data_IF_555256775542
#
_entry.id   IF_555256775542
#
_cell.length_a   1.000
_cell.length_b   1.000
_cell.length_c   1.000
_cell.angle_alpha   90.00
_cell.angle_beta   90.00
_cell.angle_gamma   90.00
#
_symmetry.space_group_name_H-M   'P 1'
#
loop_
_entity.id
_entity.type
_entity.pdbx_description
1 polymer ?
#
# COMPACT_ATOMS: atom_id res chain seq x y z
N UNK A 1 -22.06 -0.80 10.41
CA UNK A 1 -21.74 -2.18 9.73
C UNK A 1 -20.70 -2.91 9.86
N UNK A 2 -20.39 -4.16 10.53
CA UNK A 2 -19.09 -4.61 11.09
C UNK A 2 -18.51 -5.36 9.64
N UNK A 3 -17.23 -4.80 9.36
CA UNK A 3 -16.24 -5.14 8.90
C UNK A 3 -15.92 -6.84 9.23
N UNK A 4 -16.30 -7.61 7.98
CA UNK A 4 -15.43 -8.80 8.56
C UNK A 4 -13.96 -9.32 7.60
N UNK A 5 -14.31 -8.45 6.55
CA UNK A 5 -13.04 -8.60 5.49
C UNK A 5 -12.19 -7.43 5.19
N UNK A 6 -10.71 -7.16 6.21
CA UNK A 6 -9.85 -6.24 6.03
C UNK A 6 -8.76 -5.77 5.15
N UNK A 7 -8.59 -5.47 4.01
CA UNK A 7 -7.65 -5.54 3.34
C UNK A 7 -6.50 -4.63 3.22
N UNK A 8 -5.76 -4.92 3.42
CA UNK A 8 -5.02 -3.97 3.89
C UNK A 8 -3.19 -3.74 3.21
N UNK A 9 -3.04 -2.81 2.67
CA UNK A 9 -1.84 -2.32 2.25
C UNK A 9 -0.87 -2.14 3.33
N UNK A 10 0.31 -2.43 2.78
CA UNK A 10 1.78 -2.73 3.39
C UNK A 10 2.63 -1.55 3.95
N UNK A 11 3.20 -1.00 2.86
CA UNK A 11 4.27 0.76 3.01
C UNK A 11 3.66 1.18 3.45
N UNK A 12 3.95 2.23 3.68
CA UNK A 12 3.30 3.35 4.55
C UNK A 12 1.59 3.27 4.87
N UNK A 13 1.13 2.23 5.36
CA UNK A 13 0.29 1.71 6.18
C UNK A 13 0.62 1.28 7.18
N UNK A 14 0.78 0.08 7.07
CA UNK A 14 1.62 -0.80 8.11
C UNK A 14 2.57 -0.74 8.47
N UNK A 15 3.87 -0.60 7.30
CA UNK A 15 5.18 -0.07 7.82
C UNK A 15 5.51 0.94 7.08
N UNK A 16 6.66 1.19 7.54
CA UNK A 16 7.79 2.37 6.66
C UNK A 16 9.01 1.82 6.64
N UNK A 17 9.61 2.01 5.58
CA UNK A 17 10.89 2.18 4.78
C UNK A 17 11.15 3.13 3.61
N UNK A 18 12.67 3.08 4.31
CA UNK A 18 12.97 4.37 3.05
C UNK A 18 14.21 4.31 1.88
N UNK A 19 13.35 2.60 1.59
CA UNK A 19 13.70 1.53 0.30
C UNK A 19 13.35 2.44 -0.84
N UNK A 20 11.94 2.94 -1.23
CA UNK A 20 11.12 3.64 -2.31
C UNK A 20 11.97 4.98 -2.50
N UNK A 21 12.37 5.91 -1.24
CA UNK A 21 12.91 7.28 -1.38
C UNK A 21 14.21 6.95 -2.20
N UNK A 22 15.11 6.10 -1.33
CA UNK A 22 16.49 6.05 -1.57
C UNK A 22 16.62 5.25 -3.19
N UNK A 23 15.57 4.35 -3.72
CA UNK A 23 16.02 3.95 -4.92
C UNK A 23 15.91 4.97 -5.97
N UNK A 24 14.60 5.82 -5.47
CA UNK A 24 13.98 6.93 -6.78
C UNK A 24 15.37 8.38 -6.68
N UNK A 25 15.78 8.19 -5.29
CA UNK A 25 16.77 8.68 -5.52
C UNK A 25 18.14 8.60 -6.06
N UNK A 26 18.61 7.21 -5.90
CA UNK A 26 19.61 6.75 -6.63
C UNK A 26 19.63 6.57 -8.53
N UNK A 27 18.27 6.53 -9.07
CA UNK A 27 18.25 6.60 -10.09
C UNK A 27 18.17 8.23 -10.67
N UNK A 28 17.59 8.83 -9.80
CA UNK A 28 17.13 10.13 -10.34
C UNK A 28 19.04 10.94 -10.16
N UNK A 29 19.81 10.33 -9.56
CA UNK A 29 20.99 11.03 -9.87
C UNK A 29 22.23 10.32 -10.79
N UNK A 30 21.44 8.98 -11.33
CA UNK A 30 21.71 8.53 -12.16
C UNK A 30 21.80 8.95 -13.77
N UNK A 31 20.90 9.71 -13.48
CA UNK A 31 20.24 10.61 -14.37
C UNK A 31 20.38 12.38 -14.79
N UNK A 32 21.63 12.36 -13.95
CA UNK A 32 21.56 14.01 -13.46
C UNK A 32 20.53 14.77 -12.87
N UNK A 33 19.61 14.17 -12.07
CA UNK A 33 18.55 15.02 -11.20
C UNK A 33 19.26 14.66 -9.95
N UNK A 34 19.03 15.96 -9.09
CA UNK A 34 19.72 15.62 -7.32
C UNK A 34 18.32 14.72 -6.97
N UNK A 35 18.80 14.31 -5.51
CA UNK A 35 17.76 13.52 -4.84
C UNK A 35 16.78 14.65 -4.28
N UNK A 36 16.86 15.82 -4.24
CA UNK A 36 16.20 17.15 -3.32
C UNK A 36 14.95 17.09 -4.78
N UNK A 37 15.59 17.58 -5.49
CA UNK A 37 14.24 17.80 -7.06
C UNK A 37 13.41 16.60 -6.89
N UNK A 38 14.16 15.09 -6.75
CA UNK A 38 13.37 13.70 -6.88
C UNK A 38 12.20 13.94 -5.71
N UNK A 39 12.75 13.92 -4.33
CA UNK A 39 11.77 14.22 -3.02
C UNK A 39 10.50 14.86 -3.15
N UNK A 40 10.97 16.13 -3.24
CA UNK A 40 9.73 17.00 -3.99
C UNK A 40 8.56 16.84 -5.21
N UNK A 41 9.28 15.92 -5.79
CA UNK A 41 8.38 15.49 -7.29
C UNK A 41 7.84 14.05 -6.42
N UNK A 42 8.47 13.31 -5.06
CA UNK A 42 7.45 12.64 -5.08
C UNK A 42 6.41 12.72 -4.10
N UNK A 43 6.75 14.04 -3.07
CA UNK A 43 5.57 14.48 -2.11
C UNK A 43 4.87 15.15 -2.78
N UNK A 44 5.02 15.50 -4.31
CA UNK A 44 4.02 16.08 -5.31
C UNK A 44 2.83 15.13 -5.85
N UNK A 45 3.40 13.81 -6.22
CA UNK A 45 2.85 12.65 -7.04
C UNK A 45 2.47 11.35 -5.89
N UNK A 46 2.33 11.76 -4.70
CA UNK A 46 1.81 10.33 -3.69
C UNK A 46 1.48 8.96 -4.25
N UNK A 47 1.83 7.68 -4.19
CA UNK A 47 1.21 6.72 -5.00
C UNK A 47 1.52 6.63 -6.20
N UNK A 48 2.23 7.42 -7.16
CA UNK A 48 2.15 6.90 -8.46
C UNK A 48 3.44 5.79 -8.53
N UNK A 49 2.76 5.08 -9.65
CA UNK A 49 3.95 4.43 -9.76
C UNK A 49 5.09 5.03 -10.80
N UNK A 50 6.33 4.11 -10.91
CA UNK A 50 7.48 4.65 -11.08
C UNK A 50 7.92 5.05 -12.38
N UNK A 51 6.86 4.07 -13.56
CA UNK A 51 7.35 4.86 -14.44
C UNK A 51 6.37 6.27 -14.94
N UNK A 52 5.45 6.44 -14.34
CA UNK A 52 4.97 8.23 -13.98
C UNK A 52 5.60 8.68 -13.56
N UNK A 53 6.36 9.00 -12.71
CA UNK A 53 7.41 9.37 -11.80
C UNK A 53 8.27 10.14 -12.95
N UNK A 54 9.00 9.01 -13.70
CA UNK A 54 10.12 9.37 -14.06
C UNK A 54 9.36 9.92 -15.48
N UNK A 55 8.35 9.38 -15.67
CA UNK A 55 7.69 10.83 -16.83
C UNK A 55 7.67 12.09 -16.49
N UNK A 56 7.66 12.10 -15.50
CA UNK A 56 7.00 13.40 -14.66
C UNK A 56 8.14 14.57 -14.78
N UNK A 57 9.53 13.60 -14.72
CA UNK A 57 10.77 14.31 -14.60
C UNK A 57 10.88 14.77 -15.87
N UNK A 58 10.16 14.48 -17.33
CA UNK A 58 10.70 14.91 -18.47
C UNK A 58 10.99 13.74 -19.47
N UNK A 59 11.63 12.84 -18.71
CA UNK A 59 11.83 11.50 -19.86
C UNK A 59 11.05 11.12 -20.87
N UNK A 60 11.45 10.78 -21.50
CA UNK A 60 10.94 10.11 -23.06
C UNK A 60 10.17 8.44 -22.30
N UNK A 61 9.10 7.99 -22.86
CA UNK A 61 8.99 6.56 -22.58
C UNK A 61 9.51 5.94 -22.60
N UNK A 62 10.79 5.58 -23.09
CA UNK A 62 11.51 4.41 -23.20
C UNK A 62 12.38 4.66 -22.68
N UNK A 63 12.68 6.21 -22.34
CA UNK A 63 13.94 6.10 -20.88
C UNK A 63 13.13 6.40 -19.64
N UNK A 64 12.04 6.28 -19.25
CA UNK A 64 11.41 6.24 -17.79
C UNK A 64 10.97 4.90 -17.91
N UNK A 65 10.82 4.05 -18.49
CA UNK A 65 10.43 2.38 -18.58
C UNK A 65 12.06 1.80 -18.10
N UNK A 66 13.17 2.04 -18.55
CA UNK A 66 14.48 1.78 -18.58
C UNK A 66 14.72 2.01 -16.82
N UNK A 67 14.67 3.62 -16.55
CA UNK A 67 14.31 3.79 -15.01
C UNK A 67 13.86 3.32 -14.50
N UNK A 68 12.16 3.15 -14.42
CA UNK A 68 11.34 2.37 -13.93
C UNK A 68 11.74 1.00 -13.81
N UNK A 69 12.25 0.29 -14.47
CA UNK A 69 13.05 -1.16 -14.43
C UNK A 69 14.20 -1.19 -13.70
N UNK A 70 15.46 -0.09 -13.49
CA UNK A 70 16.75 0.08 -12.78
C UNK A 70 15.90 0.62 -11.22
N UNK A 71 14.89 1.02 -10.64
CA UNK A 71 14.30 1.30 -9.66
C UNK A 71 13.55 -0.06 -9.06
N UNK A 72 13.15 -0.63 -9.75
CA UNK A 72 12.21 -2.36 -9.23
C UNK A 72 14.06 -3.31 -8.96
N UNK A 73 14.99 -2.76 -9.79
CA UNK A 73 16.03 -3.85 -9.34
C UNK A 73 16.68 -3.02 -8.54
N UNK A 74 17.40 -2.15 -8.01
CA UNK A 74 17.60 -1.29 -6.83
C UNK A 74 16.79 -1.14 -5.59
N UNK A 75 15.37 -1.38 -5.82
CA UNK A 75 14.14 -1.43 -4.84
C UNK A 75 14.58 -2.67 -4.17
N UNK A 76 14.75 -3.89 -4.92
CA UNK A 76 14.56 -4.95 -4.11
C UNK A 76 16.65 -5.35 -3.51
N UNK A 77 17.02 -4.74 -3.59
CA UNK A 77 18.54 -4.57 -3.25
C UNK A 77 18.76 -4.11 -2.14
N UNK A 78 18.13 -2.43 -1.85
CA UNK A 78 17.68 -1.74 -0.72
C UNK A 78 17.00 -2.08 -0.08
N UNK A 79 16.13 -3.11 -0.13
CA UNK A 79 15.21 -3.25 0.79
C UNK A 79 15.49 -4.95 1.46
N UNK A 80 16.75 -5.20 1.16
CA UNK A 80 17.56 -5.83 2.49
C UNK A 80 18.27 -5.04 2.94
N UNK A 81 18.94 -3.96 3.11
CA UNK A 81 19.90 -3.42 3.46
C UNK A 81 19.23 -2.41 4.32
N UNK A 82 17.96 -1.67 3.64
CA UNK A 82 17.28 -0.63 4.59
C UNK A 82 16.45 -1.28 6.17
N UNK A 83 16.47 -0.64 6.82
CA UNK A 83 15.22 -1.29 8.24
C UNK A 83 13.97 -1.06 7.67
N UNK A 84 12.83 -1.61 8.06
CA UNK A 84 11.63 -1.62 7.95
C UNK A 84 11.41 -1.76 9.31
N UNK A 85 10.66 -0.76 9.46
CA UNK A 85 10.01 -0.20 11.06
C UNK A 85 8.32 -0.51 10.72
N UNK A 86 7.60 -1.19 11.68
CA UNK A 86 6.37 -0.90 12.41
C UNK A 86 6.17 0.10 12.39
N UNK A 87 4.69 0.81 11.72
CA UNK A 87 4.44 1.72 12.97
C UNK A 87 3.72 1.69 13.88
N UNK A 88 3.70 1.87 15.72
CA UNK A 88 3.60 1.76 16.22
C UNK A 88 2.63 0.83 16.95
N UNK A 89 1.39 1.07 16.11
CA UNK A 89 0.31 0.75 16.58
C UNK A 89 -0.34 -0.35 15.53
N UNK A 90 0.38 -0.62 14.60
CA UNK A 90 -0.02 -1.76 13.63
C UNK A 90 -0.35 -2.85 14.51
N UNK A 91 0.70 -3.80 14.86
CA UNK A 91 0.34 -4.73 16.05
C UNK A 91 -0.80 -4.92 16.56
N UNK A 92 -1.17 -4.06 17.42
CA UNK A 92 -2.06 -3.76 18.21
C UNK A 92 -3.55 -3.72 17.89
N UNK A 93 -3.54 -3.02 16.17
CA UNK A 93 -4.84 -2.49 15.51
C UNK A 93 -5.25 -4.16 14.51
N UNK A 94 -3.98 -4.61 14.21
CA UNK A 94 -3.89 -5.75 13.98
C UNK A 94 -4.73 -7.00 15.00
N UNK A 95 -4.22 -7.19 16.26
CA UNK A 95 -4.49 -8.32 17.22
C UNK A 95 -5.80 -8.12 17.62
N UNK A 96 -6.75 -6.86 17.40
CA UNK A 96 -7.82 -6.17 18.06
C UNK A 96 -8.98 -6.76 16.89
N UNK A 97 -8.34 -6.44 15.35
CA UNK A 97 -9.64 -7.00 14.44
C UNK A 97 -9.51 -8.52 14.36
N UNK A 98 -8.54 -9.12 14.89
CA UNK A 98 -8.33 -10.26 14.69
C UNK A 98 -9.48 -10.80 16.03
N UNK A 99 -9.59 -10.31 17.06
CA UNK A 99 -10.13 -11.20 18.17
C UNK A 99 -11.74 -10.63 17.91
N UNK A 100 -11.40 -9.43 17.11
CA UNK A 100 -13.17 -9.09 16.40
C UNK A 100 -12.94 -10.24 15.57
N UNK A 101 -12.98 -10.70 15.45
CA UNK A 101 -12.74 -11.92 14.21
C UNK A 101 -12.91 -11.69 12.73
N UNK A 102 -12.33 -10.82 12.84
CA UNK A 102 -12.01 -9.96 11.24
C UNK A 102 -11.42 -10.58 10.33
N UNK A 103 -11.22 -11.18 9.31
CA UNK A 103 -10.64 -11.82 8.43
C UNK A 103 -9.69 -10.53 7.50
N UNK A 104 -8.69 -10.96 7.84
CA UNK A 104 -7.22 -9.48 7.28
C UNK A 104 -6.77 -10.66 6.30
N UNK A 105 -6.64 -9.62 5.06
CA UNK A 105 -5.98 -10.03 3.85
C UNK A 105 -4.73 -8.48 3.17
N UNK A 106 -3.71 -8.68 3.05
CA UNK A 106 -3.01 -8.11 2.54
C UNK A 106 -2.70 -8.12 0.91
N UNK A 107 -2.49 -6.70 0.56
CA UNK A 107 -2.65 -6.46 -1.24
C UNK A 107 -1.42 -5.12 -1.22
N UNK A 108 -0.67 -5.51 -1.48
CA UNK A 108 0.78 -4.83 -1.53
C UNK A 108 1.23 -4.24 -3.11
N UNK A 109 1.82 -3.39 -3.50
CA UNK A 109 2.68 -3.00 -4.28
C UNK A 109 3.78 -3.19 -4.44
N UNK A 110 4.33 -4.32 -3.09
CA UNK A 110 5.88 -4.82 -3.09
C UNK A 110 5.69 -6.57 -3.20
N UNK A 111 7.37 -6.79 -3.88
CA UNK A 111 6.94 -8.06 -4.12
C UNK A 111 6.78 -8.96 -3.09
N UNK A 112 5.92 -10.37 -3.28
CA UNK A 112 5.90 -11.19 -2.67
C UNK A 112 6.62 -11.71 -1.44
N UNK A 113 7.70 -11.80 -1.72
CA UNK A 113 9.03 -12.09 -1.27
C UNK A 113 9.01 -10.88 -0.39
N UNK A 114 9.36 -9.59 -0.23
CA UNK A 114 9.46 -9.02 0.73
C UNK A 114 8.44 -8.59 1.39
N UNK A 115 6.81 -8.93 1.29
CA UNK A 115 5.91 -9.48 1.95
C UNK A 115 5.71 -10.17 2.55
N UNK A 116 6.41 -11.38 2.59
CA UNK A 116 6.20 -12.60 3.86
C UNK A 116 7.66 -12.23 4.47
N UNK A 117 8.24 -11.56 4.07
CA UNK A 117 9.66 -11.37 5.17
C UNK A 117 9.26 -10.39 5.92
N UNK A 118 8.59 -9.30 6.22
CA UNK A 118 8.09 -8.35 6.67
C UNK A 118 7.24 -9.33 7.60
N UNK A 119 5.80 -9.71 7.27
CA UNK A 119 4.87 -10.32 8.18
C UNK A 119 6.20 -11.56 9.06
N UNK A 120 6.88 -12.37 8.37
CA UNK A 120 7.53 -13.14 9.28
C UNK A 120 8.72 -11.96 10.71
N UNK A 121 9.38 -11.28 10.33
CA UNK A 121 10.27 -10.03 11.23
C UNK A 121 9.41 -9.92 12.05
N UNK A 122 7.83 -9.14 11.68
CA UNK A 122 6.92 -8.92 13.09
C UNK A 122 5.94 -9.55 14.05
N UNK A 123 6.10 -11.07 13.35
CA UNK A 123 5.31 -11.78 14.16
C UNK A 123 3.99 -12.01 13.64
N UNK A 124 3.72 -11.39 12.39
CA UNK A 124 1.89 -11.11 12.05
C UNK A 124 1.76 -12.27 10.96
N UNK A 125 0.98 -13.07 11.79
CA UNK A 125 0.69 -14.34 10.94
C UNK A 125 -1.14 -14.58 11.29
N UNK A 126 -1.77 -13.29 11.59
CA UNK A 126 -3.22 -13.07 11.06
C UNK A 126 -3.89 -13.16 9.72
N UNK A 127 -3.31 -12.61 8.65
CA UNK A 127 -3.43 -12.74 7.54
C UNK A 127 -3.83 -13.56 6.56
N UNK A 128 -5.00 -13.90 6.17
CA UNK A 128 -5.43 -15.27 5.76
C UNK A 128 -5.14 -15.21 4.33
N UNK A 129 -4.97 -14.35 3.73
CA UNK A 129 -4.28 -13.88 2.34
C UNK A 129 -3.11 -12.90 2.22
N UNK A 130 -1.97 -13.15 1.49
CA UNK A 130 -1.20 -12.29 1.33
C UNK A 130 -0.69 -11.89 -0.31
N UNK A 131 -0.62 -11.11 -0.72
CA UNK A 131 -0.64 -10.37 -2.30
C UNK A 131 0.63 -9.70 -2.45
N UNK A 132 1.52 -10.18 -2.74
CA UNK A 132 2.43 -8.64 -3.09
C UNK A 132 2.62 -8.78 -5.16
N UNK A 133 3.09 -7.75 -5.11
CA UNK A 133 2.99 -7.53 -6.83
C UNK A 133 4.26 -8.24 -7.48
N UNK A 134 4.38 -9.01 -8.65
CA UNK A 134 5.53 -9.13 -9.24
C UNK A 134 5.51 -9.27 -10.96
N UNK A 135 5.85 -9.66 -11.51
CA UNK A 135 6.09 -9.39 -12.88
C UNK A 135 4.51 -9.86 -14.12
N UNK A 136 3.67 -10.88 -13.43
CA UNK A 136 2.65 -11.67 -14.20
C UNK A 136 1.54 -10.95 -13.31
N UNK A 137 1.42 -10.34 -11.68
CA UNK A 137 0.60 -10.23 -11.05
C UNK A 137 1.00 -8.85 -10.58
N UNK A 138 -0.12 -7.73 -10.75
CA UNK A 138 0.25 -6.27 -10.02
C UNK A 138 -1.25 -6.01 -9.43
N UNK A 139 -0.61 -5.46 -8.00
CA UNK A 139 -1.86 -5.33 -7.21
C UNK A 139 -2.53 -4.33 -7.73
N UNK A 140 -4.21 -4.74 -8.33
CA UNK A 140 -4.78 -4.13 -8.55
C UNK A 140 -6.39 -5.08 -8.96
N UNK A 141 -6.99 -5.41 -10.11
CA UNK A 141 -8.02 -6.14 -10.45
C UNK A 141 -7.79 -7.87 -9.85
N UNK A 142 -6.55 -7.77 -10.56
CA UNK A 142 -5.84 -9.20 -10.24
C UNK A 142 -5.27 -9.74 -8.69
N UNK A 143 -5.38 -8.87 -7.95
CA UNK A 143 -5.44 -9.38 -6.49
C UNK A 143 -7.13 -9.01 -5.53
N UNK A 144 -7.76 -8.39 -6.39
CA UNK A 144 -9.34 -8.39 -5.89
C UNK A 144 -9.97 -9.82 -6.29
N UNK A 145 -9.71 -10.09 -7.58
CA UNK A 145 -9.90 -11.43 -8.17
C UNK A 145 -9.69 -12.94 -6.89
N UNK A 146 -8.22 -12.68 -6.56
CA UNK A 146 -7.68 -13.60 -5.56
C UNK A 146 -8.46 -13.37 -4.43
N UNK A 147 -8.87 -12.23 -4.32
CA UNK A 147 -9.20 -11.77 -2.40
C UNK A 147 -10.49 -12.26 -2.81
N UNK A 148 -11.83 -12.53 -3.94
CA UNK A 148 -12.47 -12.45 -3.90
C UNK A 148 -13.01 -14.28 -4.00
N UNK A 149 -11.68 -15.39 -4.03
CA UNK A 149 -11.60 -16.31 -4.15
C UNK A 149 -11.32 -17.05 -2.99
N UNK A 150 -11.03 -16.01 -2.14
CA UNK A 150 -10.52 -16.18 -0.49
C UNK A 150 -11.59 -16.29 -0.26
N UNK A 151 -12.68 -14.94 -0.08
CA UNK A 151 -13.57 -14.53 0.53
C UNK A 151 -14.70 -15.88 0.75
N UNK A 152 -15.38 -16.15 2.09
CA UNK A 152 -16.20 -17.59 2.06
C UNK A 152 -17.67 -16.99 1.60
N UNK A 153 -18.08 -15.73 1.83
CA UNK A 153 -19.45 -14.95 0.66
C UNK A 153 -19.18 -14.60 -0.42
N UNK A 154 -19.98 -14.94 -0.99
CA UNK A 154 -20.50 -14.18 -2.23
C UNK A 154 -20.81 -12.95 -2.31
N UNK A 155 -21.26 -11.98 -1.07
CA UNK A 155 -21.22 -10.99 -0.94
C UNK A 155 -20.39 -9.84 0.05
N UNK A 156 -19.10 -10.67 -0.15
CA UNK A 156 -18.01 -10.49 0.86
C UNK A 156 -17.59 -8.91 1.18
N UNK A 157 -17.64 -8.08 -0.46
CA UNK A 157 -17.44 -6.75 -0.33
C UNK A 157 -18.36 -5.69 0.01
N UNK A 158 -19.88 -6.56 0.72
CA UNK A 158 -20.63 -5.70 1.35
C UNK A 158 -20.19 -5.96 2.63
N UNK A 159 -19.17 -6.54 3.61
CA UNK A 159 -18.34 -6.81 4.54
C UNK A 159 -17.42 -6.32 4.26
N UNK A 160 -16.60 -5.39 3.52
CA UNK A 160 -15.58 -5.74 3.60
C UNK A 160 -14.94 -3.98 3.62
N UNK A 161 -13.36 -3.89 4.23
CA UNK A 161 -12.86 -2.46 4.20
C UNK A 161 -11.51 -2.77 3.69
N UNK A 162 -11.36 -1.43 2.48
CA UNK A 162 -9.44 -1.38 2.27
C UNK A 162 -9.21 -0.07 3.22
N UNK A 163 -8.08 -0.73 3.55
CA UNK A 163 -7.11 0.30 4.24
C UNK A 163 -5.76 0.71 3.80
N UNK A 164 -5.50 2.11 3.54
CA UNK A 164 -4.08 2.14 2.71
C UNK A 164 -3.83 4.17 3.14
N UNK A 165 -2.85 3.77 2.21
CA UNK A 165 -1.73 5.20 2.38
C UNK A 165 -2.12 6.19 0.89
N UNK A 166 -2.48 5.58 0.09
CA UNK A 166 -2.33 5.83 -1.61
C UNK A 166 -3.66 6.11 -1.77
N UNK A 167 -4.00 7.21 -3.10
CA UNK A 167 -5.11 7.39 -3.67
C UNK A 167 -5.38 5.74 -4.39
N UNK A 168 -4.37 5.23 -4.63
CA UNK A 168 -4.67 3.97 -5.50
C UNK A 168 -5.72 3.04 -5.02
N UNK A 169 -4.99 2.86 -3.46
CA UNK A 169 -6.04 1.64 -2.80
C UNK A 169 -7.87 2.42 -2.40
N UNK A 170 -8.05 3.41 -2.16
CA UNK A 170 -8.68 4.14 -2.46
C UNK A 170 -9.75 3.80 -3.84
N UNK A 171 -9.47 3.84 -4.66
CA UNK A 171 -9.75 4.00 -6.12
C UNK A 171 -10.17 2.63 -6.20
N UNK A 172 -8.89 1.50 -6.03
CA UNK A 172 -9.21 0.10 -6.18
C UNK A 172 -10.25 -0.32 -5.13
N UNK A 173 -10.58 0.18 -3.98
CA UNK A 173 -11.94 -0.43 -3.30
C UNK A 173 -12.82 0.20 -3.79
N UNK A 174 -13.07 1.06 -4.01
CA UNK A 174 -14.45 1.95 -5.07
C UNK A 174 -14.42 0.92 -5.91
N UNK A 175 -13.99 0.52 -7.32
CA UNK A 175 -13.99 0.27 -8.08
C UNK A 175 -14.50 -1.50 -8.15
N UNK A 176 -14.39 -2.05 -7.02
CA UNK A 176 -14.34 -3.10 -6.71
C UNK A 176 -15.79 -3.23 -5.72
N UNK A 177 -16.07 -2.32 -5.32
CA UNK A 177 -17.71 -2.25 -4.29
C UNK A 177 -17.48 -2.03 -3.13
N UNK A 178 -15.92 -2.08 -2.45
CA UNK A 178 -15.79 -1.89 -0.89
C UNK A 178 -16.35 -0.06 -0.60
N UNK A 179 -17.75 -0.94 0.52
CA UNK A 179 -18.32 0.54 0.84
C UNK A 179 -17.51 1.22 2.08
N UNK A 180 -16.15 0.29 2.87
CA UNK A 180 -15.67 1.24 3.78
C UNK A 180 -14.10 1.47 3.17
N UNK A 181 -13.48 2.62 2.95
CA UNK A 181 -12.22 2.74 2.44
C UNK A 181 -11.79 3.93 2.67
N UNK A 182 -10.62 3.36 3.66
CA UNK A 182 -9.88 4.17 5.05
C UNK A 182 -8.09 4.73 4.80
N UNK A 183 -8.26 6.15 4.34
CA UNK A 183 -6.91 6.45 4.05
C UNK A 183 -6.25 6.56 5.40
N UNK A 184 -5.26 6.11 4.97
CA UNK A 184 -4.14 6.63 6.27
C UNK A 184 -3.08 7.97 6.26
N UNK A 185 -3.46 9.06 6.20
CA UNK A 185 -3.29 9.80 5.95
C UNK A 185 -2.11 10.86 7.80
N UNK A 186 -0.38 10.36 7.48
CA UNK A 186 0.54 11.07 8.23
C UNK A 186 0.65 12.07 8.82
N UNK A 187 0.60 12.75 7.01
CA UNK A 187 1.56 14.00 6.76
C UNK A 187 0.40 14.99 6.92
N UNK A 188 -0.86 14.46 6.72
CA UNK A 188 -2.22 15.90 7.09
C UNK A 188 -2.84 16.38 5.81
N UNK A 189 -2.71 15.79 4.79
CA UNK A 189 -3.21 16.62 3.66
C UNK A 189 -3.72 14.86 3.05
N UNK A 190 -5.13 14.95 3.22
CA UNK A 190 -6.60 14.54 3.10
C UNK A 190 -6.87 14.08 1.57
N UNK A 191 -6.66 15.45 0.96
CA UNK A 191 -7.29 15.74 -0.25
C UNK A 191 -7.24 14.95 -1.42
N UNK A 192 -5.72 14.04 -1.40
CA UNK A 192 -6.09 13.15 -2.90
C UNK A 192 -6.78 11.69 -2.19
N UNK A 193 -6.62 11.34 -1.39
CA UNK A 193 -7.62 10.54 -0.52
C UNK A 193 -9.03 10.45 -0.68
N UNK A 194 -9.23 11.80 -0.34
CA UNK A 194 -10.80 11.94 -0.34
C UNK A 194 -11.40 12.43 -1.82
N UNK A 195 -10.06 12.54 -2.60
CA UNK A 195 -10.64 12.83 -4.48
C UNK A 195 -10.45 11.70 -4.92
N UNK A 196 -9.53 10.29 -4.20
CA UNK A 196 -9.83 9.06 -4.63
C UNK A 196 -11.01 8.04 -4.23
N UNK A 197 -11.99 8.52 -3.69
CA UNK A 197 -13.22 8.00 -2.90
C UNK A 197 -12.60 7.30 -1.78
N UNK A 198 -11.87 7.94 -0.52
CA UNK A 198 -11.96 7.61 0.46
C UNK A 198 -13.29 7.70 1.30
N UNK A 199 -13.38 6.69 2.11
CA UNK A 199 -15.27 7.56 3.01
C UNK A 199 -14.34 8.00 4.52
N UNK A 200 -13.50 7.93 4.71
CA UNK A 200 -12.75 8.25 5.72
C UNK A 200 -11.25 8.50 5.85
N UNK A 201 -10.69 8.89 6.60
CA UNK A 201 -9.24 9.34 6.84
C UNK A 201 -9.41 9.59 8.21
N UNK A 202 -7.94 8.64 8.49
CA UNK A 202 -7.37 8.85 9.95
C UNK A 202 -6.03 9.16 9.84
N UNK A 203 -5.64 9.51 11.28
CA UNK A 203 -3.70 9.92 11.04
C UNK A 203 -2.72 8.64 11.69
N UNK A 204 -3.84 7.26 12.57
CA UNK A 204 -3.18 6.68 12.79
C UNK A 204 -4.30 5.25 12.24
N UNK A 205 -3.31 3.67 12.73
CA UNK A 205 -4.50 2.67 12.34
C UNK A 205 -5.03 2.59 13.55
N UNK A 206 -5.22 2.79 14.79
CA UNK A 206 -5.72 2.60 15.86
C UNK A 206 -6.98 3.29 15.74
N UNK A 207 -7.15 4.19 14.92
CA UNK A 207 -8.27 5.18 14.45
C UNK A 207 -9.59 4.01 13.76
N UNK A 208 -9.08 3.48 13.26
CA UNK A 208 -9.93 2.63 11.93
C UNK A 208 -10.70 1.64 12.86
N UNK A 209 -10.32 1.38 14.14
CA UNK A 209 -11.13 0.42 14.59
C UNK A 209 -12.63 0.76 15.06
N UNK A 210 -13.02 1.91 15.52
CA UNK A 210 -14.39 2.43 15.73
C UNK A 210 -14.98 2.85 14.64
N UNK A 211 -14.42 2.65 13.34
CA UNK A 211 -14.81 2.89 12.21
C UNK A 211 -14.81 1.60 11.94
N UNK A 212 -14.58 0.44 11.78
CA UNK A 212 -14.40 -0.75 11.61
C UNK A 212 -15.68 -1.52 12.26
N UNK A 213 -16.15 -1.44 13.64
CA UNK A 213 -17.22 -1.88 14.32
C UNK A 213 -18.47 -0.77 14.72
N UNK A 214 -18.62 0.24 14.28
CA UNK A 214 -19.80 1.01 14.31
C UNK A 214 -20.48 0.11 13.22
N UNK A 215 -21.36 -0.29 14.22
CA UNK A 215 -22.91 -1.17 14.22
C UNK A 215 -24.31 -0.54 12.87
#
# INVERSE_FOLDING_TARGET
MEARYVIFDLDDTLVHSDAVRAAFGVVAEEMGVTRASMSSLLDAMPGRPAFEIFLALGLRRAAARAAAGRFLSLLHDLDSELPTVAYPDAASTLQALEALGSTLMLSTGSSPARAARVLEQEGWDAFSLVLGSDRETLKGAAHYEQISAEATSSDWTSHAATIGDSPRDMRLGAEHGVPIRIGIDRDGDASALLEAGATHVVSTLSDILPILTAA
#
